data_IF_619364544722
#
_entry.id   IF_619364544722
#
_cell.length_a   1.000
_cell.length_b   1.000
_cell.length_c   1.000
_cell.angle_alpha   90.00
_cell.angle_beta   90.00
_cell.angle_gamma   90.00
#
_symmetry.space_group_name_H-M   'P 1'
#
loop_
_entity.id
_entity.type
_entity.pdbx_description
1 polymer ?
#
# COMPACT_ATOMS: atom_id res chain seq x y z
N UNK A 1 -23.08 -10.55 -30.37
CA UNK A 1 -23.14 -10.40 -29.16
C UNK A 1 -21.57 -9.94 -28.50
N UNK A 2 -20.74 -8.82 -28.51
CA UNK A 2 -19.93 -8.86 -27.73
C UNK A 2 -19.24 -7.53 -27.16
N UNK A 3 -20.14 -7.14 -26.05
CA UNK A 3 -19.79 -6.03 -24.95
C UNK A 3 -19.81 -6.03 -23.74
N UNK A 4 -19.44 -7.13 -23.06
CA UNK A 4 -19.53 -6.82 -21.44
C UNK A 4 -18.21 -7.05 -21.16
N UNK A 5 -17.05 -7.26 -21.45
CA UNK A 5 -15.68 -7.50 -20.65
C UNK A 5 -14.83 -6.51 -20.55
N UNK A 6 -15.42 -5.25 -21.53
CA UNK A 6 -14.57 -4.13 -21.11
C UNK A 6 -15.01 -3.18 -20.12
N UNK A 7 -16.38 -3.21 -19.47
CA UNK A 7 -16.96 -2.36 -18.69
C UNK A 7 -16.40 -2.60 -16.75
N UNK A 8 -16.62 -4.23 -16.92
CA UNK A 8 -16.19 -4.73 -15.35
C UNK A 8 -14.45 -4.89 -15.41
N UNK A 9 -13.92 -4.61 -16.48
CA UNK A 9 -12.10 -4.37 -16.39
C UNK A 9 -11.76 -3.28 -16.30
N UNK A 10 -12.49 -1.93 -17.08
CA UNK A 10 -11.88 -0.61 -16.21
C UNK A 10 -12.24 -0.09 -14.70
N UNK A 11 -13.55 -0.77 -14.21
CA UNK A 11 -14.17 -0.34 -13.27
C UNK A 11 -13.16 -1.25 -12.00
N UNK A 12 -13.12 -2.34 -12.23
CA UNK A 12 -11.74 -3.15 -11.44
C UNK A 12 -10.68 -2.36 -11.48
N UNK A 13 -9.98 -1.92 -12.03
CA UNK A 13 -8.99 -1.05 -12.25
C UNK A 13 -8.84 0.53 -11.62
N UNK A 14 -10.25 0.41 -11.82
CA UNK A 14 -10.35 2.56 -10.93
C UNK A 14 -10.80 1.93 -9.46
N UNK A 15 -11.32 0.89 -9.24
CA UNK A 15 -11.25 0.44 -7.77
C UNK A 15 -10.03 0.08 -7.30
N UNK A 16 -8.90 -0.41 -8.13
CA UNK A 16 -7.42 -0.80 -7.45
C UNK A 16 -6.47 0.17 -7.42
N UNK A 17 -6.94 1.72 -8.53
CA UNK A 17 -6.50 2.49 -8.28
C UNK A 17 -6.52 3.29 -7.22
N UNK A 18 -8.03 3.47 -6.75
CA UNK A 18 -8.28 4.15 -5.60
C UNK A 18 -7.96 3.59 -4.18
N UNK A 19 -7.73 1.94 -4.37
CA UNK A 19 -7.45 1.04 -2.93
C UNK A 19 -5.77 1.66 -2.89
N UNK A 20 -5.22 1.89 -3.91
CA UNK A 20 -3.80 2.13 -3.84
C UNK A 20 -3.59 3.66 -3.40
N UNK A 21 -4.21 4.57 -3.58
CA UNK A 21 -4.59 5.79 -3.25
C UNK A 21 -4.90 5.74 -1.34
N UNK A 22 -5.59 5.22 -1.35
CA UNK A 22 -6.08 5.22 0.02
C UNK A 22 -4.73 4.24 0.98
N UNK A 23 -4.46 3.36 0.31
CA UNK A 23 -2.83 3.16 0.83
C UNK A 23 -1.69 3.84 1.19
N UNK A 24 -1.76 4.70 0.24
CA UNK A 24 -0.77 5.93 0.32
C UNK A 24 -0.94 7.02 0.90
N UNK A 25 -1.99 6.92 1.34
CA UNK A 25 -3.11 7.98 2.12
C UNK A 25 -2.76 7.32 3.56
N UNK A 26 -2.97 6.29 3.87
CA UNK A 26 -2.79 6.04 5.18
C UNK A 26 -0.91 5.52 5.44
N UNK A 27 -0.39 5.32 4.67
CA UNK A 27 1.23 5.20 5.04
C UNK A 27 1.44 6.55 5.36
N UNK A 28 1.08 7.55 4.56
CA UNK A 28 1.31 9.12 4.63
C UNK A 28 1.10 9.61 6.51
N UNK A 29 0.12 8.92 6.98
CA UNK A 29 -0.70 9.01 8.42
C UNK A 29 0.58 8.62 9.12
N UNK A 30 0.82 7.29 9.00
CA UNK A 30 1.63 6.25 9.95
C UNK A 30 3.16 7.27 9.69
N UNK A 31 3.67 7.72 8.93
CA UNK A 31 4.89 8.27 8.64
C UNK A 31 4.70 9.61 9.41
N UNK A 32 3.78 10.38 9.57
CA UNK A 32 3.54 11.63 10.38
C UNK A 32 3.35 11.79 11.35
N UNK A 33 2.67 10.32 12.26
CA UNK A 33 2.32 10.43 13.57
C UNK A 33 4.06 9.42 13.91
N UNK A 34 4.92 9.23 13.20
CA UNK A 34 5.90 8.76 13.41
C UNK A 34 7.01 10.36 13.70
N UNK A 35 6.82 11.17 13.32
CA UNK A 35 8.05 12.66 13.29
C UNK A 35 8.50 12.86 11.63
N UNK A 36 8.37 11.26 11.09
CA UNK A 36 9.65 11.47 9.61
C UNK A 36 8.96 12.29 8.92
N UNK A 37 9.78 12.98 7.99
CA UNK A 37 10.23 13.13 6.61
C UNK A 37 10.13 12.01 5.74
N UNK A 38 9.63 12.17 4.42
CA UNK A 38 9.70 11.23 3.57
C UNK A 38 11.12 10.92 3.00
N UNK A 39 12.05 11.74 3.19
CA UNK A 39 13.62 11.89 2.81
C UNK A 39 14.31 10.31 4.18
N UNK A 40 13.53 10.86 5.54
CA UNK A 40 14.11 10.18 6.60
C UNK A 40 13.40 8.75 6.39
N UNK A 41 12.18 8.44 6.00
CA UNK A 41 11.60 7.58 5.65
C UNK A 41 12.12 6.46 4.94
N UNK A 42 12.67 7.39 3.96
CA UNK A 42 13.28 6.99 2.28
C UNK A 42 14.75 6.05 3.00
N UNK A 43 15.41 6.77 4.23
CA UNK A 43 16.47 6.33 4.43
C UNK A 43 16.61 5.02 5.29
N UNK A 44 15.49 5.10 5.90
CA UNK A 44 15.32 4.14 6.95
C UNK A 44 14.70 2.65 6.04
N UNK A 45 14.07 2.69 5.20
CA UNK A 45 13.65 1.59 4.37
C UNK A 45 14.97 1.19 3.45
N UNK A 46 15.68 2.05 3.32
CA UNK A 46 16.93 1.71 2.27
C UNK A 46 16.54 2.00 0.51
N UNK A 47 15.64 2.66 0.44
CA UNK A 47 15.69 3.21 -0.90
C UNK A 47 16.43 4.32 -1.34
N UNK A 48 16.75 4.67 -2.30
CA UNK A 48 18.26 5.54 -2.83
C UNK A 48 17.53 7.04 -3.25
N UNK A 49 15.86 6.29 -3.40
CA UNK A 49 15.13 7.97 -4.22
C UNK A 49 13.79 8.00 -3.19
N UNK A 50 14.34 8.97 -2.56
CA UNK A 50 12.45 9.87 -1.82
C UNK A 50 11.55 9.86 -2.85
N UNK A 51 11.61 10.14 -3.90
CA UNK A 51 10.67 9.88 -4.89
C UNK A 51 9.94 9.02 -5.10
N UNK A 52 10.59 8.06 -4.50
CA UNK A 52 9.74 6.21 -4.49
C UNK A 52 8.99 6.46 -3.09
N UNK A 53 9.15 7.21 -2.08
CA UNK A 53 8.04 7.13 -1.08
C UNK A 53 6.90 7.75 -1.35
N UNK A 54 7.28 9.55 -2.17
CA UNK A 54 5.82 10.22 -2.62
C UNK A 54 5.13 9.69 -3.36
N UNK A 55 6.05 8.58 -4.44
CA UNK A 55 5.03 7.98 -5.36
C UNK A 55 3.51 6.71 -4.67
N UNK A 56 4.26 6.12 -3.64
CA UNK A 56 3.66 5.43 -2.74
C UNK A 56 2.22 5.99 -1.98
N UNK A 57 2.98 7.06 -1.05
CA UNK A 57 2.23 7.99 -0.85
C UNK A 57 0.99 8.63 -1.31
N UNK A 58 1.06 8.79 -2.96
CA UNK A 58 0.13 9.00 -3.73
C UNK A 58 -0.47 8.29 -4.77
N UNK A 59 -0.04 7.00 -4.79
CA UNK A 59 -1.05 5.48 -5.44
C UNK A 59 -0.35 5.33 -6.54
N UNK A 60 0.97 6.17 -6.75
CA UNK A 60 1.27 5.72 -7.98
C UNK A 60 2.47 4.65 -7.46
N UNK A 61 2.06 4.22 -7.38
CA UNK A 61 3.42 2.63 -6.55
C UNK A 61 2.78 1.83 -5.63
N UNK A 62 3.42 0.42 -5.43
CA UNK A 62 3.02 -0.62 -4.14
C UNK A 62 4.44 -0.59 -3.55
N UNK A 63 4.72 -0.99 -2.82
CA UNK A 63 5.52 -1.61 -1.65
C UNK A 63 5.48 -3.02 -1.97
N UNK A 64 7.07 -3.21 -2.60
CA UNK A 64 7.32 -4.58 -3.16
C UNK A 64 6.80 -5.41 -1.56
N UNK A 65 6.16 -6.79 -1.67
CA UNK A 65 6.30 -7.38 -0.11
C UNK A 65 7.62 -7.52 0.60
N UNK A 66 8.34 -8.23 -0.29
CA UNK A 66 9.66 -8.45 0.30
C UNK A 66 10.59 -7.36 1.11
N UNK A 67 9.36 -5.96 1.02
CA UNK A 67 10.28 -4.97 2.11
C UNK A 67 9.24 -4.31 3.05
N UNK A 68 7.98 -5.42 3.30
CA UNK A 68 7.23 -4.99 4.51
C UNK A 68 7.46 -4.90 5.73
N UNK A 69 8.29 -5.68 6.01
CA UNK A 69 9.05 -6.02 7.25
C UNK A 69 9.62 -4.52 7.74
N UNK A 70 10.50 -3.93 6.54
CA UNK A 70 11.25 -2.97 6.77
C UNK A 70 10.42 -2.02 7.58
N UNK A 71 9.53 -1.53 6.10
CA UNK A 71 8.39 -0.51 6.32
C UNK A 71 7.24 -0.65 7.86
N UNK A 72 7.56 -2.12 8.08
CA UNK A 72 6.88 -1.46 9.29
C UNK A 72 7.48 -1.48 10.44
N UNK A 73 8.53 -1.56 10.65
CA UNK A 73 9.90 -1.00 11.38
C UNK A 73 10.03 -0.05 11.49
N UNK A 74 9.89 0.57 10.49
CA UNK A 74 10.70 2.14 10.15
C UNK A 74 9.77 2.96 10.46
N UNK A 75 8.59 2.66 10.63
CA UNK A 75 6.85 2.94 10.81
C UNK A 75 6.28 2.68 12.27
N UNK A 76 7.03 1.66 13.06
CA UNK A 76 7.00 1.47 14.38
C UNK A 76 5.70 0.70 14.42
N UNK A 77 4.64 0.08 13.55
CA UNK A 77 4.29 -1.06 13.10
C UNK A 77 4.35 -2.44 13.76
N UNK A 78 3.95 -3.26 14.42
CA UNK A 78 3.82 -4.99 14.42
C UNK A 78 3.75 -5.04 12.38
N UNK A 79 4.60 -6.18 12.41
CA UNK A 79 5.12 -6.58 11.20
C UNK A 79 4.13 -7.48 10.75
N UNK A 80 3.05 -8.00 11.29
CA UNK A 80 1.54 -9.09 11.23
C UNK A 80 0.65 -7.65 10.98
N UNK A 81 0.65 -6.86 12.03
CA UNK A 81 -0.42 -5.50 11.94
C UNK A 81 -0.47 -4.99 10.56
N UNK A 82 0.73 -4.81 10.43
CA UNK A 82 1.04 -3.47 8.98
C UNK A 82 0.69 -4.51 7.86
N UNK A 83 0.85 -5.91 7.79
CA UNK A 83 0.84 -6.69 6.67
C UNK A 83 -0.48 -7.03 6.57
N UNK A 84 -1.00 -7.04 7.49
CA UNK A 84 -2.62 -7.43 7.12
C UNK A 84 -3.30 -6.25 6.83
N UNK A 85 -3.20 -5.13 7.59
CA UNK A 85 -3.64 -3.76 7.10
C UNK A 85 -3.40 -3.35 5.33
N UNK A 86 -2.20 -3.73 5.20
CA UNK A 86 -1.51 -3.20 3.57
C UNK A 86 -2.16 -3.70 2.91
N UNK A 87 -2.49 -4.92 3.01
CA UNK A 87 -2.95 -6.11 2.26
C UNK A 87 -4.59 -6.04 1.95
N UNK A 88 -5.13 -5.03 2.64
CA UNK A 88 -6.70 -4.63 2.76
C UNK A 88 -6.94 -3.45 1.29
N UNK A 89 -5.83 -3.06 1.18
CA UNK A 89 -5.89 -2.37 0.08
C UNK A 89 -4.81 -2.51 -1.34
N UNK A 90 -4.00 -3.59 -0.99
CA UNK A 90 -3.23 -3.91 -2.26
C UNK A 90 -3.36 -5.61 -2.90
N UNK A 91 -4.20 -6.20 -1.88
CA UNK A 91 -4.97 -7.18 -2.63
C UNK A 91 -6.33 -7.98 -1.50
N UNK A 92 -7.40 -7.19 -1.84
CA UNK A 92 -8.43 -7.12 -0.94
C UNK A 92 -9.12 -9.17 -0.88
N UNK A 93 -8.84 -9.78 -2.39
CA UNK A 93 -9.04 -10.99 -2.50
C UNK A 93 -8.23 -11.97 -1.87
N UNK A 94 -6.55 -12.12 -1.23
CA UNK A 94 -6.14 -12.62 -0.81
C UNK A 94 -6.19 -11.87 0.59
N UNK A 95 -6.58 -10.89 0.91
CA UNK A 95 -7.48 -10.20 2.56
C UNK A 95 -8.38 -11.32 3.15
N UNK A 96 -9.40 -11.57 2.15
CA UNK A 96 -10.40 -11.76 2.36
C UNK A 96 -10.37 -13.12 2.38
N UNK A 97 -9.39 -13.74 1.79
CA UNK A 97 -9.20 -14.98 1.83
C UNK A 97 -8.14 -15.91 3.13
N UNK A 98 -7.30 -14.80 3.53
CA UNK A 98 -6.67 -15.23 4.66
C UNK A 98 -8.06 -14.78 6.26
N UNK A 99 -8.42 -13.70 6.29
CA UNK A 99 -8.78 -12.91 7.17
C UNK A 99 -10.47 -12.69 7.66
N UNK A 100 -11.33 -12.59 6.65
CA UNK A 100 -12.84 -13.07 6.37
C UNK A 100 -13.51 -13.88 6.03
N UNK A 101 -12.78 -15.14 5.62
CA UNK A 101 -13.18 -16.16 4.82
C UNK A 101 -13.68 -17.25 6.44
N UNK A 102 -15.09 -17.22 7.23
CA UNK A 102 -15.60 -17.88 7.79
C UNK A 102 -16.81 -19.03 6.81
#
# INVERSE_FOLDING_TARGET
MAKIAGAQARESDHDMAALRKSAGEWLKGLREESGLSQTELAERVGVDYYSFISQIENGRGRIPSGRFAKWADALGVDRRVFTKEILRYYDPCVHELLFDAA
#
